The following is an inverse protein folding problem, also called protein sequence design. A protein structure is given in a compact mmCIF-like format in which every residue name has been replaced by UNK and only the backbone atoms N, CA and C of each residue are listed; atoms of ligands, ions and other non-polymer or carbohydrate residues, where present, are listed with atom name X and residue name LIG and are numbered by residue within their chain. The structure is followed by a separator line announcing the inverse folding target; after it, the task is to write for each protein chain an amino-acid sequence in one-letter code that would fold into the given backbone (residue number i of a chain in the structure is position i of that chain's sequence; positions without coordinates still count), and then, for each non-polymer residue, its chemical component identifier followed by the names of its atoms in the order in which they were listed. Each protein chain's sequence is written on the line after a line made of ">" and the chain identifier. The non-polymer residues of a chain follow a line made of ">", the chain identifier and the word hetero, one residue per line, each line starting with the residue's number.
data_IF_043026962592
#
_entry.id   IF_043026962592
#
_cell.length_a   1.000
_cell.length_b   1.000
_cell.length_c   1.000
_cell.angle_alpha   90.00
_cell.angle_beta   90.00
_cell.angle_gamma   90.00
#
_symmetry.space_group_name_H-M   'P 1'
#
loop_
_entity.id
_entity.type
_entity.pdbx_description
1 polymer ?
#
# COMPACT_ATOMS: atom_id res chain seq x y z
N UNK A 1 18.10 19.37 -18.75
CA UNK A 1 17.49 17.94 -19.04
C UNK A 1 17.11 18.42 -20.52
N UNK A 2 17.67 17.02 -21.25
CA UNK A 2 17.83 16.97 -22.76
C UNK A 2 15.85 16.76 -23.33
N UNK A 3 15.24 17.04 -22.58
CA UNK A 3 13.82 16.82 -23.00
C UNK A 3 13.08 17.85 -22.29
N UNK A 4 12.05 18.57 -22.67
CA UNK A 4 10.89 19.83 -21.93
C UNK A 4 9.59 19.43 -22.79
N UNK A 5 9.05 19.20 -21.37
CA UNK A 5 7.90 18.55 -21.70
C UNK A 5 6.57 19.05 -22.37
N UNK A 6 6.00 19.02 -23.42
CA UNK A 6 5.15 20.07 -24.28
C UNK A 6 3.84 20.43 -23.67
N UNK A 7 3.00 19.38 -22.75
CA UNK A 7 2.35 19.87 -21.78
C UNK A 7 2.55 20.88 -20.40
N UNK A 8 3.42 20.56 -20.15
CA UNK A 8 3.71 21.56 -18.22
C UNK A 8 5.23 21.47 -18.69
N UNK A 9 5.74 22.65 -19.48
CA UNK A 9 7.32 22.77 -19.55
C UNK A 9 8.13 23.38 -18.29
N UNK A 10 7.43 23.68 -17.13
CA UNK A 10 8.11 23.61 -15.93
C UNK A 10 8.32 22.40 -15.06
N UNK A 11 7.59 21.18 -15.35
CA UNK A 11 7.24 19.88 -15.42
C UNK A 11 9.05 19.07 -14.94
N UNK A 12 9.79 18.91 -13.43
CA UNK A 12 10.72 17.93 -13.86
C UNK A 12 10.08 17.33 -12.47
N UNK A 13 11.13 15.88 -12.91
CA UNK A 13 10.62 14.35 -12.33
C UNK A 13 11.65 14.68 -10.77
N UNK A 14 10.63 14.44 -10.01
CA UNK A 14 11.41 14.29 -8.48
C UNK A 14 12.59 14.30 -8.24
N UNK A 15 13.09 13.14 -8.92
CA UNK A 15 14.69 12.44 -8.92
C UNK A 15 15.95 13.65 -9.22
N UNK A 16 15.26 14.30 -10.52
CA UNK A 16 16.24 15.53 -11.19
C UNK A 16 16.33 16.43 -10.01
N UNK A 17 14.86 16.74 -9.78
CA UNK A 17 15.13 18.41 -9.08
C UNK A 17 15.47 17.69 -7.08
N UNK A 18 15.39 16.45 -6.73
CA UNK A 18 16.47 16.14 -5.21
C UNK A 18 17.96 16.11 -5.24
N UNK A 19 18.03 15.50 -7.30
CA UNK A 19 19.78 15.74 -7.18
C UNK A 19 20.55 16.81 -7.28
N UNK A 20 19.82 18.13 -7.97
CA UNK A 20 20.11 19.54 -7.56
C UNK A 20 20.15 20.04 -6.69
N UNK A 21 18.97 19.19 -5.30
CA UNK A 21 18.90 19.98 -4.05
C UNK A 21 20.02 19.28 -3.52
N UNK A 22 20.27 18.35 -3.48
CA UNK A 22 21.82 17.47 -2.74
C UNK A 22 23.33 18.72 -3.25
N UNK A 23 23.20 19.42 -4.48
CA UNK A 23 24.15 19.34 -4.42
C UNK A 23 24.88 20.44 -3.74
N UNK A 24 24.01 20.88 -3.22
CA UNK A 24 24.21 22.62 -2.16
C UNK A 24 23.54 22.09 -0.87
N UNK A 25 22.69 20.93 -0.54
CA UNK A 25 22.63 20.33 1.07
C UNK A 25 23.07 20.35 1.26
N UNK A 26 24.02 20.75 2.77
CA UNK A 26 24.91 20.33 3.89
C UNK A 26 24.88 20.02 4.95
N UNK A 27 23.26 20.18 5.67
CA UNK A 27 22.54 20.31 7.29
C UNK A 27 22.07 18.92 7.10
N UNK A 28 22.97 17.99 8.25
CA UNK A 28 22.25 16.77 7.84
C UNK A 28 20.41 16.78 8.53
N UNK A 29 19.75 15.79 7.76
CA UNK A 29 18.36 15.63 8.00
C UNK A 29 17.55 14.12 7.86
N UNK A 30 17.05 13.64 8.35
CA UNK A 30 16.45 12.24 8.85
C UNK A 30 15.19 12.34 9.16
N UNK A 31 14.47 11.04 8.04
CA UNK A 31 12.89 10.95 7.99
C UNK A 31 13.21 9.41 8.35
N UNK A 32 11.98 9.52 9.30
CA UNK A 32 11.63 7.87 9.38
C UNK A 32 10.18 7.79 9.32
N UNK A 33 9.53 6.68 8.52
CA UNK A 33 8.16 6.44 8.44
C UNK A 33 8.15 5.04 9.11
N UNK A 34 7.36 4.89 10.14
CA UNK A 34 6.37 3.69 10.56
C UNK A 34 4.80 3.38 9.97
N UNK A 35 5.00 1.80 9.62
CA UNK A 35 3.98 1.64 9.01
C UNK A 35 3.34 0.18 10.18
N UNK A 36 2.42 -0.48 9.86
CA UNK A 36 1.89 -1.94 10.33
C UNK A 36 3.27 -2.70 10.93
N UNK A 37 3.24 -3.25 12.21
CA UNK A 37 3.75 -4.22 12.71
C UNK A 37 5.02 -3.66 12.85
N UNK A 38 5.02 -2.23 13.36
CA UNK A 38 6.07 -1.45 13.54
C UNK A 38 7.60 -1.61 12.43
N UNK A 39 7.13 -1.80 11.07
CA UNK A 39 8.69 -1.67 9.81
C UNK A 39 7.92 -0.33 10.50
N UNK A 40 10.07 0.26 9.79
CA UNK A 40 9.87 1.44 9.88
C UNK A 40 10.89 1.59 8.80
N UNK A 41 10.59 2.10 7.76
CA UNK A 41 11.95 2.81 6.57
C UNK A 41 12.30 4.52 7.38
N UNK A 42 13.71 4.72 7.35
CA UNK A 42 14.55 5.71 7.16
C UNK A 42 15.00 6.09 5.85
N UNK A 43 15.41 7.41 5.52
CA UNK A 43 15.67 8.29 4.79
C UNK A 43 16.81 9.05 5.49
N UNK A 44 18.04 8.92 5.51
CA UNK A 44 18.67 10.00 5.73
C UNK A 44 19.29 11.04 4.22
N UNK A 45 19.47 12.50 4.55
CA UNK A 45 19.78 12.88 3.44
C UNK A 45 20.30 14.94 4.21
N UNK A 46 20.92 15.19 3.20
CA UNK A 46 20.98 16.98 4.01
C UNK A 46 19.94 17.76 2.99
N UNK A 47 20.03 18.94 3.90
CA UNK A 47 18.99 19.61 3.76
C UNK A 47 19.82 21.47 3.51
N UNK A 48 19.45 22.23 3.31
CA UNK A 48 20.01 23.56 3.02
C UNK A 48 20.21 24.22 4.17
N UNK A 49 21.64 25.12 4.70
CA UNK A 49 21.34 25.57 5.72
C UNK A 49 20.29 26.86 6.24
N UNK A 50 19.77 26.68 7.39
CA UNK A 50 18.98 27.75 8.04
C UNK A 50 17.44 27.23 7.90
N UNK A 51 16.66 28.35 7.67
CA UNK A 51 15.17 28.39 7.27
C UNK A 51 14.89 29.06 5.60
N UNK A 52 15.30 27.78 5.36
CA UNK A 52 15.08 28.18 3.81
C UNK A 52 13.83 27.51 3.19
N UNK A 53 12.64 27.94 2.62
CA UNK A 53 11.94 27.92 1.91
C UNK A 53 11.83 26.73 0.83
N UNK A 54 12.79 26.23 -0.25
CA UNK A 54 13.54 25.25 -0.34
C UNK A 54 13.31 23.76 0.61
N UNK A 55 13.70 23.72 1.44
CA UNK A 55 14.00 22.73 2.55
C UNK A 55 12.32 22.18 2.40
N UNK A 56 11.25 23.01 2.96
CA UNK A 56 9.98 22.52 3.58
C UNK A 56 9.78 21.86 2.19
N UNK A 57 9.39 22.85 0.82
CA UNK A 57 8.99 22.24 -0.35
C UNK A 57 9.46 20.78 -0.87
N UNK A 58 11.03 20.74 -0.56
CA UNK A 58 11.88 19.46 -0.87
C UNK A 58 11.45 18.51 0.47
N UNK A 59 11.39 18.59 1.34
CA UNK A 59 11.24 17.57 2.32
C UNK A 59 9.59 17.15 2.14
N UNK A 60 8.71 17.71 1.98
CA UNK A 60 7.20 17.68 2.18
C UNK A 60 7.15 16.49 0.84
N UNK A 61 7.64 16.92 -0.67
CA UNK A 61 7.63 16.36 -1.73
C UNK A 61 8.42 14.68 -1.88
N UNK A 62 9.10 14.90 -0.52
CA UNK A 62 10.01 13.56 -0.34
C UNK A 62 9.18 12.60 0.87
N UNK A 63 8.53 13.47 1.34
CA UNK A 63 7.72 12.40 2.44
C UNK A 63 6.60 11.74 2.32
N UNK A 64 5.60 12.74 1.20
CA UNK A 64 4.42 12.27 0.01
C UNK A 64 5.18 11.18 -0.58
N UNK A 65 6.41 11.09 -1.36
CA UNK A 65 7.06 10.12 -1.97
C UNK A 65 7.13 8.71 -1.43
N UNK A 66 7.23 9.39 -0.15
CA UNK A 66 7.52 7.73 0.77
C UNK A 66 6.30 7.22 1.00
N UNK A 67 5.45 8.00 1.62
CA UNK A 67 4.06 7.74 1.91
C UNK A 67 3.72 7.12 0.75
N UNK A 68 3.61 6.96 -0.11
CA UNK A 68 2.91 6.40 -1.59
C UNK A 68 3.53 5.41 -1.83
N UNK A 69 4.48 5.17 -1.64
CA UNK A 69 5.55 3.86 -2.07
C UNK A 69 5.79 2.79 -1.41
N UNK A 70 6.10 3.40 0.31
CA UNK A 70 6.22 2.83 1.69
C UNK A 70 5.04 2.57 1.86
N UNK A 71 3.98 3.03 2.58
CA UNK A 71 2.90 3.50 3.04
C UNK A 71 3.86 3.86 4.24
N UNK A 72 2.98 4.29 5.77
CA UNK A 72 2.90 4.38 7.02
C UNK A 72 2.07 5.73 7.58
N UNK A 73 1.88 5.62 8.65
CA UNK A 73 0.77 6.43 9.25
C UNK A 73 1.59 7.68 10.13
N UNK A 74 3.02 7.41 10.44
CA UNK A 74 3.57 8.16 11.65
C UNK A 74 4.86 8.59 11.21
N UNK A 75 5.39 9.69 11.18
CA UNK A 75 6.62 10.12 10.48
C UNK A 75 7.40 10.82 12.01
N UNK A 76 8.60 10.16 11.70
CA UNK A 76 9.58 11.13 12.66
C UNK A 76 10.62 11.95 12.06
N UNK A 77 11.02 12.65 12.25
CA UNK A 77 11.58 13.84 11.52
C UNK A 77 12.93 14.34 12.33
N UNK A 78 13.97 14.32 12.19
CA UNK A 78 15.22 14.73 12.86
C UNK A 78 15.94 16.04 12.59
N UNK A 79 16.58 17.21 12.74
CA UNK A 79 17.01 17.88 12.04
C UNK A 79 16.92 19.55 12.21
N UNK A 80 16.23 20.00 11.30
CA UNK A 80 16.17 21.36 11.30
C UNK A 80 14.92 21.74 11.87
N UNK A 81 14.74 22.58 13.43
CA UNK A 81 13.59 22.51 13.67
C UNK A 81 12.25 23.64 12.75
N UNK A 82 12.43 24.21 12.07
CA UNK A 82 11.93 24.85 10.94
C UNK A 82 11.34 24.34 10.02
N UNK A 83 11.60 23.28 9.75
CA UNK A 83 11.02 21.66 8.95
C UNK A 83 10.26 21.21 9.59
N UNK A 84 10.88 20.94 10.20
CA UNK A 84 9.94 19.52 11.72
C UNK A 84 8.66 20.21 11.75
N UNK A 85 8.38 21.98 12.16
CA UNK A 85 7.39 22.52 12.23
C UNK A 85 6.73 23.03 11.07
N UNK A 86 6.86 22.85 10.25
CA UNK A 86 6.40 23.26 8.77
C UNK A 86 5.46 21.68 8.44
N UNK A 87 6.35 20.74 8.34
CA UNK A 87 5.81 19.28 7.95
C UNK A 87 4.47 19.12 9.16
N UNK A 88 4.27 19.36 10.69
CA UNK A 88 3.32 19.17 11.23
C UNK A 88 2.53 20.28 10.85
N UNK A 89 2.73 21.26 10.42
CA UNK A 89 1.33 22.02 9.59
C UNK A 89 0.55 21.41 8.63
N UNK A 90 1.74 21.05 7.50
CA UNK A 90 1.44 20.47 6.25
C UNK A 90 1.10 19.41 6.06
N UNK A 91 1.49 17.96 6.98
CA UNK A 91 0.62 16.48 7.24
C UNK A 91 -0.46 16.82 8.48
N UNK A 92 -1.38 17.58 8.61
CA UNK A 92 -2.49 17.92 9.10
C UNK A 92 -3.98 17.81 8.65
N UNK A 93 -5.16 17.48 9.42
CA UNK A 93 -6.28 17.50 8.86
C UNK A 93 -6.77 18.64 7.91
N UNK A 94 -5.63 20.04 8.36
CA UNK A 94 -6.52 21.62 7.97
C UNK A 94 -4.85 21.67 7.17
N UNK A 95 -4.29 20.92 6.92
CA UNK A 95 -2.97 21.46 6.38
C UNK A 95 -3.32 21.09 4.63
N UNK A 96 -2.58 21.17 3.68
CA UNK A 96 -2.27 20.96 2.27
C UNK A 96 -2.02 19.36 2.07
N UNK A 97 -1.46 18.68 2.93
CA UNK A 97 -1.33 17.31 2.85
C UNK A 97 -2.60 16.63 3.66
N UNK A 98 -4.02 17.26 3.84
CA UNK A 98 -4.92 16.53 4.80
C UNK A 98 -5.53 15.27 3.83
N UNK A 99 -5.54 15.12 2.57
CA UNK A 99 -6.06 13.66 2.16
C UNK A 99 -5.07 13.41 2.52
N UNK A 100 -3.83 13.31 2.28
CA UNK A 100 -2.63 12.10 2.65
C UNK A 100 -2.59 11.56 3.65
N UNK A 101 -2.86 12.88 5.45
CA UNK A 101 -3.06 12.46 6.52
C UNK A 101 -4.32 11.34 6.72
N UNK A 102 -5.71 11.97 6.50
CA UNK A 102 -7.15 10.83 6.09
C UNK A 102 -6.80 10.01 5.40
N UNK A 103 -6.38 9.51 4.66
CA UNK A 103 -5.88 8.61 3.85
C UNK A 103 -5.13 7.14 4.41
N UNK A 104 -4.02 7.46 5.09
CA UNK A 104 -3.60 7.16 5.50
C UNK A 104 -3.78 6.33 7.09
N UNK A 105 -3.99 7.49 7.26
CA UNK A 105 -5.12 6.87 8.84
C UNK A 105 -6.06 5.76 8.33
N UNK A 106 -6.74 6.23 7.70
CA UNK A 106 -7.72 4.74 7.17
C UNK A 106 -7.13 3.47 6.83
N UNK A 107 -6.11 3.58 6.02
CA UNK A 107 -5.32 2.08 5.65
C UNK A 107 -5.04 1.43 6.58
N UNK A 108 -4.19 2.12 7.96
CA UNK A 108 -3.70 2.05 9.09
C UNK A 108 -4.63 1.54 10.42
N UNK A 109 -5.64 1.98 10.46
CA UNK A 109 -6.66 1.89 11.85
C UNK A 109 -6.02 3.14 12.61
N UNK A 110 -5.16 4.48 12.16
CA UNK A 110 -4.28 4.64 13.65
C UNK A 110 -4.39 5.99 12.69
N UNK A 111 -4.31 7.00 13.81
CA UNK A 111 -4.41 8.92 13.99
C UNK A 111 -2.74 8.56 13.29
N UNK A 112 -2.63 9.80 11.97
CA UNK A 112 -1.53 9.68 11.82
C UNK A 112 -1.20 10.67 12.61
N UNK A 113 0.18 10.53 12.27
CA UNK A 113 1.26 11.71 13.72
C UNK A 113 2.42 12.17 13.02
N UNK A 114 2.86 13.57 12.57
CA UNK A 114 4.55 13.69 12.99
C UNK A 114 5.05 13.99 13.82
N UNK A 115 6.29 13.22 14.13
CA UNK A 115 6.93 13.54 15.61
C UNK A 115 8.11 13.83 15.75
N UNK A 116 8.54 15.37 16.11
CA UNK A 116 9.90 16.12 16.06
C UNK A 116 10.61 14.32 16.94
N UNK A 117 12.47 14.89 16.25
CA UNK A 117 13.25 14.14 16.68
C UNK A 117 14.54 14.97 16.60
N UNK A 118 15.23 14.40 17.88
CA UNK A 118 16.41 14.88 17.49
C UNK A 118 17.80 13.63 16.24
N UNK A 119 18.87 14.20 15.42
CA UNK A 119 19.20 13.13 14.84
C UNK A 119 19.26 11.84 15.04
N UNK A 120 19.21 12.04 16.21
CA UNK A 120 20.12 10.62 17.00
C UNK A 120 19.07 10.07 17.43
N UNK A 121 17.72 10.40 17.66
CA UNK A 121 16.80 9.50 18.12
C UNK A 121 15.95 9.21 17.37
N UNK A 122 15.79 10.00 15.84
CA UNK A 122 15.01 9.44 14.56
C UNK A 122 15.13 7.87 14.65
N UNK A 123 14.09 6.97 14.60
CA UNK A 123 14.54 5.54 14.65
C UNK A 123 14.93 5.01 13.30
N UNK A 124 15.64 3.96 13.99
CA UNK A 124 16.13 2.96 12.70
C UNK A 124 15.33 2.30 11.85
N UNK A 125 15.46 2.01 10.73
CA UNK A 125 15.08 1.31 9.62
C UNK A 125 14.66 -0.08 10.14
N UNK A 126 13.29 -0.82 10.42
CA UNK A 126 13.26 -2.58 10.84
C UNK A 126 12.21 -2.43 9.49
N UNK A 127 12.82 -3.17 8.46
CA UNK A 127 12.26 -3.91 7.38
C UNK A 127 11.92 -5.34 7.35
N UNK A 128 10.87 -6.15 6.85
CA UNK A 128 11.43 -7.37 6.64
C UNK A 128 11.07 -7.89 5.37
N UNK A 129 11.18 -8.83 4.12
CA UNK A 129 11.03 -9.29 3.11
C UNK A 129 10.52 -10.56 3.37
N UNK A 130 9.25 -11.30 3.17
CA UNK A 130 8.61 -12.35 3.04
C UNK A 130 9.14 -12.89 1.51
N UNK A 131 9.61 -13.89 1.37
CA UNK A 131 9.62 -14.31 -0.14
C UNK A 131 8.23 -14.50 -0.49
N UNK A 132 7.98 -14.16 -1.75
CA UNK A 132 6.67 -14.05 -2.54
C UNK A 132 6.87 -15.18 -3.43
N UNK A 133 5.96 -16.05 -3.72
CA UNK A 133 6.16 -17.01 -4.81
C UNK A 133 7.16 -18.64 -4.59
N UNK A 134 7.21 -19.28 -5.33
CA UNK A 134 7.90 -20.59 -5.17
C UNK A 134 6.81 -21.44 -5.08
N UNK A 135 6.98 -22.54 -4.07
CA UNK A 135 5.93 -23.22 -2.90
C UNK A 135 5.23 -24.11 -4.13
N UNK A 136 5.83 -24.74 -5.09
CA UNK A 136 4.57 -24.91 -6.46
C UNK A 136 4.36 -26.60 -5.93
N UNK A 137 4.94 -26.97 -4.67
CA UNK A 137 4.14 -28.58 -4.09
C UNK A 137 3.04 -28.37 -3.50
N UNK A 138 2.18 -29.31 -4.10
CA UNK A 138 1.15 -29.23 -3.64
C UNK A 138 0.17 -28.83 -4.38
N UNK A 139 -1.30 -28.71 -3.75
CA UNK A 139 -2.73 -28.34 -4.33
C UNK A 139 -2.84 -26.94 -3.92
N UNK A 140 -2.99 -25.93 -5.34
CA UNK A 140 -3.08 -24.63 -5.07
C UNK A 140 -3.82 -23.55 -5.69
N UNK A 141 -4.97 -22.91 -5.28
CA UNK A 141 -5.62 -22.11 -5.94
C UNK A 141 -5.14 -20.90 -5.94
N UNK A 142 -4.74 -20.19 -7.53
CA UNK A 142 -4.70 -18.81 -7.72
C UNK A 142 -5.76 -18.13 -8.50
N UNK A 143 -5.88 -17.01 -7.20
CA UNK A 143 -7.55 -16.24 -8.20
C UNK A 143 -6.89 -14.41 -8.32
N UNK A 144 -7.43 -14.25 -9.34
CA UNK A 144 -7.02 -12.98 -10.25
C UNK A 144 -7.94 -12.13 -9.83
N UNK A 145 -8.72 -11.25 -9.06
CA UNK A 145 -9.64 -10.15 -8.58
C UNK A 145 -9.56 -9.03 -9.54
N UNK A 146 -10.20 -9.09 -11.13
CA UNK A 146 -9.97 -8.18 -11.97
C UNK A 146 -10.96 -6.95 -12.10
N UNK A 147 -10.61 -5.92 -12.48
CA UNK A 147 -12.04 -5.12 -12.47
C UNK A 147 -12.88 -5.44 -13.38
N UNK A 148 -12.86 -5.82 -14.28
CA UNK A 148 -14.04 -6.42 -15.53
C UNK A 148 -14.30 -8.07 -15.50
N UNK A 149 -13.25 -8.93 -15.07
CA UNK A 149 -13.20 -9.97 -14.70
C UNK A 149 -12.43 -10.34 -13.60
N UNK A 150 -12.98 -11.98 -13.11
CA UNK A 150 -12.17 -12.31 -11.99
C UNK A 150 -11.60 -14.02 -13.03
N UNK A 151 -10.69 -14.53 -12.26
CA UNK A 151 -9.51 -15.40 -12.91
C UNK A 151 -9.56 -16.29 -11.96
N UNK A 152 -9.28 -17.57 -12.09
CA UNK A 152 -8.90 -18.80 -10.95
C UNK A 152 -8.64 -19.65 -11.68
N UNK A 153 -7.23 -20.32 -10.89
CA UNK A 153 -6.88 -21.79 -11.31
C UNK A 153 -6.80 -22.75 -10.15
N UNK A 154 -6.29 -23.64 -10.65
CA UNK A 154 -6.10 -25.57 -9.70
C UNK A 154 -4.94 -24.93 -9.99
N UNK A 155 -3.65 -25.46 -9.30
CA UNK A 155 -2.77 -26.24 -9.88
C UNK A 155 -2.10 -27.15 -8.57
N UNK A 156 -1.30 -27.87 -9.65
CA UNK A 156 -1.13 -29.23 -8.85
C UNK A 156 0.30 -29.88 -8.85
N UNK A 157 1.05 -29.21 -7.58
CA UNK A 157 2.72 -29.68 -8.17
C UNK A 157 3.34 -28.59 -9.14
N UNK A 158 2.61 -27.47 -9.23
CA UNK A 158 3.17 -26.59 -10.43
C UNK A 158 2.09 -26.40 -11.91
N UNK A 159 1.73 -27.58 -12.14
CA UNK A 159 1.12 -27.92 -13.21
C UNK A 159 -0.62 -27.18 -13.16
N UNK A 160 -0.46 -26.48 -13.97
CA UNK A 160 -2.17 -26.08 -14.28
C UNK A 160 -3.17 -27.16 -14.55
N UNK A 161 -4.25 -27.20 -13.76
CA UNK A 161 -5.19 -28.61 -14.20
C UNK A 161 -5.83 -27.63 -14.47
N UNK A 162 -6.76 -26.35 -14.00
CA UNK A 162 -7.67 -25.94 -14.59
C UNK A 162 -7.76 -24.55 -14.41
N UNK A 163 -8.28 -23.64 -14.58
CA UNK A 163 -8.63 -22.47 -15.40
C UNK A 163 -9.84 -21.74 -15.94
N UNK A 164 -9.72 -20.40 -15.53
CA UNK A 164 -11.21 -20.40 -15.65
C UNK A 164 -11.14 -18.52 -15.71
N UNK A 165 -11.75 -17.63 -16.55
CA UNK A 165 -12.19 -16.53 -16.62
C UNK A 165 -13.75 -16.45 -16.54
N UNK A 166 -14.52 -15.30 -15.48
CA UNK A 166 -16.02 -15.11 -15.53
C UNK A 166 -16.16 -13.45 -15.47
N UNK A 167 -16.84 -12.67 -16.36
CA UNK A 167 -16.96 -11.16 -16.47
C UNK A 167 -17.73 -11.31 -14.97
N UNK A 168 -17.02 -10.53 -13.94
CA UNK A 168 -18.11 -9.65 -13.43
C UNK A 168 -18.05 -7.74 -13.35
N UNK A 169 -18.63 -7.09 -12.37
CA UNK A 169 -18.94 -6.24 -12.58
C UNK A 169 -18.50 -5.27 -11.18
N UNK A 170 -17.57 -5.26 -10.61
CA UNK A 170 -17.24 -5.08 -9.09
C UNK A 170 -17.58 -3.68 -8.67
N UNK A 171 -17.10 -2.63 -9.86
CA UNK A 171 -16.67 -1.51 -9.59
C UNK A 171 -18.20 -0.73 -9.52
N UNK A 172 -18.88 -1.40 -9.89
CA UNK A 172 -20.30 -0.83 -10.50
C UNK A 172 -21.31 -1.55 -9.21
N UNK A 173 -21.17 -2.59 -8.91
CA UNK A 173 -21.96 -2.86 -7.58
C UNK A 173 -21.93 -2.31 -6.43
N UNK A 174 -22.83 -2.12 -5.80
CA UNK A 174 -22.67 -2.00 -4.21
C UNK A 174 -22.97 -2.73 -3.07
N UNK A 175 -23.42 -3.95 -3.44
CA UNK A 175 -23.41 -4.81 -2.51
C UNK A 175 -22.17 -5.85 -2.07
N UNK A 176 -21.76 -5.71 -1.02
CA UNK A 176 -20.31 -6.69 -0.82
C UNK A 176 -20.67 -8.01 -0.53
N UNK A 177 -22.34 -8.72 -0.68
CA UNK A 177 -22.80 -9.95 -0.58
C UNK A 177 -22.48 -10.40 -2.67
N UNK A 178 -22.64 -9.64 -3.41
CA UNK A 178 -22.21 -9.91 -4.99
C UNK A 178 -20.87 -10.60 -5.15
N UNK A 179 -19.77 -9.39 -4.37
CA UNK A 179 -18.03 -10.02 -4.27
C UNK A 179 -18.34 -11.10 -3.64
N UNK A 180 -18.19 -10.84 -2.59
CA UNK A 180 -18.04 -12.35 -1.78
C UNK A 180 -18.60 -13.78 -2.52
N UNK A 181 -19.61 -13.51 -2.87
CA UNK A 181 -20.54 -14.53 -3.61
C UNK A 181 -19.77 -14.84 -5.14
N UNK A 182 -18.82 -13.88 -5.57
CA UNK A 182 -18.29 -14.07 -6.83
C UNK A 182 -17.09 -15.10 -6.51
N UNK A 183 -15.94 -14.03 -5.22
CA UNK A 183 -14.81 -14.96 -4.90
C UNK A 183 -14.96 -16.23 -4.61
N UNK A 184 -16.07 -16.70 -3.93
CA UNK A 184 -16.27 -17.79 -3.19
C UNK A 184 -16.50 -18.80 -4.07
N UNK A 185 -17.22 -18.46 -5.38
CA UNK A 185 -17.59 -19.51 -6.04
C UNK A 185 -16.25 -20.20 -6.69
N UNK A 186 -15.63 -18.70 -7.26
CA UNK A 186 -14.94 -19.27 -7.62
C UNK A 186 -13.50 -19.98 -7.02
N UNK A 187 -13.25 -19.55 -5.74
CA UNK A 187 -12.51 -20.71 -5.14
C UNK A 187 -13.29 -22.17 -4.65
N UNK A 188 -14.28 -22.32 -4.92
CA UNK A 188 -15.32 -23.65 -5.16
C UNK A 188 -15.13 -24.34 -6.37
N UNK A 189 -15.08 -23.77 -7.43
CA UNK A 189 -15.15 -24.47 -8.75
C UNK A 189 -13.43 -24.80 -9.01
N UNK A 190 -12.07 -24.05 -8.17
CA UNK A 190 -10.69 -24.72 -8.74
C UNK A 190 -10.88 -25.53 -7.37
N UNK A 191 -11.12 -25.58 -6.03
CA UNK A 191 -11.40 -26.81 -5.12
C UNK A 191 -11.88 -28.07 -5.63
N UNK A 192 -13.05 -28.06 -6.68
CA UNK A 192 -13.54 -29.41 -6.94
C UNK A 192 -12.89 -30.02 -7.63
N UNK A 193 -11.36 -29.65 -8.38
CA UNK A 193 -10.55 -29.79 -9.69
C UNK A 193 -9.18 -30.72 -8.64
N UNK A 194 -8.98 -30.50 -7.53
CA UNK A 194 -8.23 -31.14 -6.70
C UNK A 194 -8.70 -31.94 -5.81
N UNK A 195 -7.99 -32.84 -5.36
CA UNK A 195 -8.08 -34.13 -4.23
C UNK A 195 -8.28 -33.23 -2.73
N UNK A 196 -7.27 -31.71 -2.67
CA UNK A 196 -7.40 -31.06 -1.49
C UNK A 196 -6.70 -29.61 -1.75
N UNK A 197 -7.13 -28.58 -0.97
CA UNK A 197 -6.23 -27.33 -1.22
C UNK A 197 -5.68 -27.27 -0.03
N UNK A 198 -4.41 -26.83 -0.23
CA UNK A 198 -2.99 -26.87 0.57
C UNK A 198 -3.06 -25.26 1.10
N UNK A 199 -3.36 -24.32 0.25
CA UNK A 199 -3.26 -23.03 0.30
C UNK A 199 -3.80 -22.23 -1.12
N UNK A 200 -4.19 -20.95 -0.86
CA UNK A 200 -4.77 -19.89 -1.65
C UNK A 200 -4.37 -18.87 -1.90
N UNK A 201 -3.13 -18.45 -3.17
CA UNK A 201 -3.46 -16.98 -3.22
C UNK A 201 -3.92 -16.36 -3.91
N UNK A 202 -4.27 -14.84 -3.65
CA UNK A 202 -5.04 -14.11 -4.51
C UNK A 202 -4.16 -12.89 -4.93
N UNK A 203 -4.26 -12.41 -5.92
CA UNK A 203 -3.74 -10.86 -6.37
C UNK A 203 -5.13 -9.86 -7.23
N UNK A 204 -5.00 -8.84 -6.59
CA UNK A 204 -6.15 -8.05 -6.39
C UNK A 204 -5.67 -6.46 -6.30
N UNK A 205 -5.87 -5.34 -6.94
CA UNK A 205 -5.97 -4.31 -7.09
C UNK A 205 -5.69 -3.42 -5.59
N UNK A 206 -5.57 -3.05 -5.33
CA UNK A 206 -5.68 -2.67 -3.76
C UNK A 206 -4.80 -2.53 -2.89
N UNK A 207 -4.91 -1.35 -1.54
CA UNK A 207 -3.84 -1.92 -0.57
C UNK A 207 -4.45 -3.13 0.59
N UNK A 208 -3.80 -4.11 1.12
CA UNK A 208 -3.24 -4.72 1.50
C UNK A 208 -2.42 -5.00 3.15
N UNK A 209 -3.75 -5.38 4.10
CA UNK A 209 -2.68 -5.37 5.39
C UNK A 209 -2.99 -6.64 5.76
N UNK A 210 -2.05 -8.10 6.30
CA UNK A 210 -2.18 -9.14 6.76
C UNK A 210 -3.57 -9.97 6.56
N UNK A 211 -3.87 -9.63 5.03
CA UNK A 211 -4.48 -10.04 3.85
C UNK A 211 -6.03 -9.52 3.85
N UNK A 212 -6.24 -8.17 4.63
CA UNK A 212 -6.86 -7.63 5.09
C UNK A 212 -7.53 -6.54 3.99
N UNK A 213 -8.37 -6.58 3.58
CA UNK A 213 -8.82 -4.96 2.00
C UNK A 213 -8.84 -3.93 3.25
N UNK A 214 -7.48 -3.07 2.64
CA UNK A 214 -7.71 -1.70 3.27
C UNK A 214 -8.06 -0.59 2.35
N UNK A 215 -7.72 -0.73 1.29
CA UNK A 215 -8.36 -0.19 -0.10
C UNK A 215 -8.32 -0.43 -1.17
N UNK A 216 -9.68 -1.13 -1.98
CA UNK A 216 -9.62 -1.79 -3.23
C UNK A 216 -10.32 -0.52 -4.49
N UNK A 217 -9.88 -0.21 -5.39
CA UNK A 217 -11.48 0.04 -6.71
C UNK A 217 -12.46 -0.75 -7.13
N UNK A 218 -12.28 -2.47 -6.45
CA UNK A 218 -13.52 -2.94 -6.52
C UNK A 218 -14.42 -3.12 -6.03
N UNK A 219 -14.08 -2.34 -4.80
CA UNK A 219 -15.05 -1.98 -3.46
C UNK A 219 -15.76 -0.89 -3.65
N UNK A 220 -15.61 0.26 -4.88
CA UNK A 220 -15.57 1.45 -4.62
C UNK A 220 -16.93 1.76 -4.39
N UNK A 221 -17.67 1.29 -4.92
CA UNK A 221 -19.17 1.92 -4.57
C UNK A 221 -20.03 0.91 -3.38
N UNK A 222 -19.48 0.12 -2.89
CA UNK A 222 -19.71 -0.30 -1.55
C UNK A 222 -19.75 0.68 0.09
N UNK A 223 -20.80 0.94 0.47
CA UNK A 223 -20.83 2.04 1.59
C UNK A 223 -19.51 1.47 3.04
N UNK A 224 -19.38 2.79 3.09
CA UNK A 224 -18.37 2.87 4.28
C UNK A 224 -18.64 2.00 5.41
N UNK A 225 -19.31 1.91 6.04
CA UNK A 225 -19.96 1.05 6.85
C UNK A 225 -20.58 -0.30 6.77
N UNK A 226 -20.74 -0.83 5.07
CA UNK A 226 -21.12 -2.02 4.60
C UNK A 226 -19.03 -2.56 4.67
N UNK A 227 -18.20 -1.66 3.98
CA UNK A 227 -17.19 -2.11 4.08
C UNK A 227 -16.45 -2.89 4.57
N UNK A 228 -16.24 -1.97 5.82
CA UNK A 228 -15.71 -2.25 7.24
C UNK A 228 -16.39 -3.66 7.89
N UNK A 229 -17.72 -3.57 7.75
CA UNK A 229 -18.43 -5.14 8.67
C UNK A 229 -18.01 -6.23 7.62
N UNK A 230 -18.23 -6.09 6.01
CA UNK A 230 -18.08 -7.04 5.30
C UNK A 230 -16.99 -7.06 4.53
N UNK A 231 -16.19 -6.53 4.00
CA UNK A 231 -15.30 -6.56 3.06
C UNK A 231 -14.00 -7.00 3.14
N UNK A 232 -13.75 -6.09 4.19
CA UNK A 232 -12.25 -6.17 5.30
C UNK A 232 -11.83 -7.83 5.28
N UNK A 233 -12.21 -8.79 5.42
CA UNK A 233 -11.59 -9.69 5.67
C UNK A 233 -12.44 -10.75 4.88
N UNK A 234 -12.92 -10.03 3.65
CA UNK A 234 -14.01 -10.94 2.45
C UNK A 234 -13.54 -12.28 1.72
N UNK A 235 -11.85 -11.94 1.84
CA UNK A 235 -10.78 -12.98 1.26
C UNK A 235 -10.22 -13.93 2.40
N UNK A 236 -10.37 -13.18 3.57
CA UNK A 236 -10.10 -14.39 4.85
C UNK A 236 -11.49 -15.46 4.99
N UNK A 237 -12.75 -14.47 5.07
CA UNK A 237 -13.32 -15.98 5.04
C UNK A 237 -14.33 -16.40 3.99
N UNK A 238 -13.83 -16.57 2.91
CA UNK A 238 -14.13 -17.11 1.58
C UNK A 238 -12.99 -18.15 1.68
N UNK A 239 -11.67 -18.36 1.90
CA UNK A 239 -10.54 -18.90 2.25
C UNK A 239 -10.86 -19.92 3.34
N UNK A 240 -12.02 -19.61 4.81
CA UNK A 240 -12.29 -20.31 5.62
C UNK A 240 -13.58 -21.55 4.83
N UNK A 241 -14.05 -21.07 4.09
CA UNK A 241 -15.44 -21.94 3.64
C UNK A 241 -14.53 -23.13 2.91
N UNK A 242 -12.98 -22.63 2.28
CA UNK A 242 -12.62 -23.99 1.38
C UNK A 242 -12.21 -25.06 2.60
N UNK A 243 -11.44 -24.34 3.34
CA UNK A 243 -10.93 -25.23 4.41
C UNK A 243 -9.62 -23.65 5.43
N UNK A 244 -9.44 -24.94 6.66
CA UNK A 244 -7.97 -24.27 7.10
C UNK A 244 -7.12 -23.97 7.01
N UNK A 245 -6.38 -23.39 5.78
CA UNK A 245 -5.57 -23.45 4.58
C UNK A 245 -4.55 -22.09 4.57
N UNK A 246 -3.39 -22.05 4.68
CA UNK A 246 -3.08 -20.19 4.20
C UNK A 246 -3.45 -19.92 2.99
N UNK A 247 -3.85 -18.23 3.55
CA UNK A 247 -3.74 -17.59 2.48
C UNK A 247 -2.93 -16.42 2.03
N UNK A 248 -2.90 -15.78 0.80
CA UNK A 248 -1.92 -14.62 0.73
C UNK A 248 -2.56 -14.14 -0.46
N UNK A 249 -3.06 -12.57 0.05
CA UNK A 249 -3.13 -11.51 -0.35
C UNK A 249 -2.59 -10.68 -0.89
N UNK A 250 -2.10 -10.30 -1.97
CA UNK A 250 -1.33 -8.84 -2.68
C UNK A 250 -1.77 -8.88 -3.90
N UNK A 251 -0.92 -7.24 -4.05
CA UNK A 251 -0.98 -6.41 -5.47
C UNK A 251 -0.06 -6.68 -5.87
#
# INVERSE_FOLDING_TARGET
>A
MKYVPSLEKSFRPMIVELRKFKENATVPFAICVERQNGYRYRYDMNVYPGDNENNYEMIERVIKSILWVVGGYKIYLGGNEYIVNKMQEVFSLSGTRAFDVDFMSRVYDKPFEVIACTLETVPASVEASLPAGGHLKGCRIGFDAGGSDRKVSAVVDGEVIFSEETVWFPKTNADPEYHYAGILDSFKRAAAKMPRVDAIGVSSAGIYIDNEVRVASLFIKVPRDEFDAKVRDMYIRAAKEIGDVPLTVAN
#
